data_IF_891722856390
#
_entry.id   IF_891722856390
#
_cell.length_a   1.000
_cell.length_b   1.000
_cell.length_c   1.000
_cell.angle_alpha   90.00
_cell.angle_beta   90.00
_cell.angle_gamma   90.00
#
_symmetry.space_group_name_H-M   'P 1'
#
loop_
_entity.id
_entity.type
_entity.pdbx_description
1 polymer ?
#
# COMPACT_ATOMS: atom_id res chain seq x y z
N UNK A 1 -20.64 5.86 26.23
CA UNK A 1 -19.95 6.91 24.79
C UNK A 1 -19.43 5.52 24.20
N UNK A 2 -20.11 5.14 23.38
CA UNK A 2 -19.54 4.25 21.48
C UNK A 2 -18.17 5.04 21.33
N UNK A 3 -17.06 3.90 21.81
CA UNK A 3 -15.78 4.51 21.31
C UNK A 3 -16.08 4.40 19.61
N UNK A 4 -15.85 5.25 19.06
CA UNK A 4 -15.82 5.20 17.29
C UNK A 4 -14.12 4.51 17.05
N UNK A 5 -14.54 3.33 16.35
CA UNK A 5 -13.26 2.99 15.96
C UNK A 5 -12.84 3.74 15.20
N UNK A 6 -11.38 4.30 15.59
CA UNK A 6 -10.89 5.07 14.94
C UNK A 6 -9.61 4.61 13.65
N UNK A 7 -10.04 4.64 12.66
CA UNK A 7 -9.82 4.33 11.04
C UNK A 7 -7.88 3.95 11.71
N UNK A 8 -7.55 3.18 10.89
CA UNK A 8 -5.60 2.67 10.54
C UNK A 8 -5.32 3.87 8.99
N UNK A 9 -4.15 4.85 9.92
CA UNK A 9 -3.33 5.42 9.06
C UNK A 9 -2.36 4.38 8.30
N UNK A 10 -2.31 4.20 6.89
CA UNK A 10 -0.93 3.30 6.64
C UNK A 10 -0.20 4.08 5.33
N UNK A 11 0.69 4.06 5.32
CA UNK A 11 1.80 4.11 4.04
C UNK A 11 2.52 3.16 4.01
N UNK A 12 2.92 3.18 2.38
CA UNK A 12 4.15 2.49 2.00
C UNK A 12 4.72 3.23 1.47
N UNK A 13 5.94 3.18 2.45
CA UNK A 13 6.71 4.40 2.26
C UNK A 13 8.50 4.01 1.79
N UNK A 14 8.97 4.74 1.42
CA UNK A 14 10.69 4.98 1.28
C UNK A 14 10.83 5.99 0.46
N UNK A 15 12.33 6.28 0.60
CA UNK A 15 12.72 7.21 -0.36
C UNK A 15 13.82 7.08 -1.93
N UNK A 16 13.42 5.83 -1.80
CA UNK A 16 13.37 5.62 -3.38
C UNK A 16 12.48 5.31 -4.54
N UNK A 17 12.07 6.01 -5.65
CA UNK A 17 11.40 5.48 -6.48
C UNK A 17 11.42 4.31 -7.24
N UNK A 18 10.04 3.89 -7.73
CA UNK A 18 10.10 2.32 -8.33
C UNK A 18 10.44 1.31 -7.73
N UNK A 19 10.35 1.36 -6.28
CA UNK A 19 10.16 -0.38 -5.39
C UNK A 19 8.81 -0.37 -5.67
N UNK A 20 7.17 -0.06 -5.62
CA UNK A 20 6.42 -0.58 -6.05
C UNK A 20 5.31 0.11 -4.91
N UNK A 21 5.40 0.85 -4.39
CA UNK A 21 4.82 1.16 -3.24
C UNK A 21 3.55 1.82 -3.66
N UNK A 22 2.96 2.71 -4.64
CA UNK A 22 1.93 3.15 -4.73
C UNK A 22 1.05 1.34 -5.63
N UNK A 23 1.90 0.44 -6.04
CA UNK A 23 1.24 -0.71 -6.49
C UNK A 23 1.03 -2.07 -5.47
N UNK A 24 1.62 -1.66 -4.43
CA UNK A 24 1.22 -2.13 -2.96
C UNK A 24 0.07 -1.69 -2.28
N UNK A 25 -0.05 -0.30 -2.35
CA UNK A 25 -1.46 0.43 -1.53
C UNK A 25 -2.59 0.02 -3.01
N UNK A 26 -2.59 0.00 -3.95
CA UNK A 26 -4.03 -0.67 -4.78
C UNK A 26 -4.03 -2.27 -4.21
N UNK A 27 -3.22 -2.78 -4.50
CA UNK A 27 -3.10 -4.36 -4.01
C UNK A 27 -4.16 -4.71 -2.74
N UNK A 28 -3.37 -3.93 -1.85
CA UNK A 28 -4.08 -4.07 -0.41
C UNK A 28 -5.17 -3.37 -0.40
N UNK A 29 -5.29 -2.55 -0.74
CA UNK A 29 -6.41 -1.86 -0.91
C UNK A 29 -7.74 -3.13 -1.62
N UNK A 30 -7.14 -3.40 -2.60
CA UNK A 30 -7.95 -3.80 -3.31
C UNK A 30 -8.76 -5.26 -2.38
N UNK A 31 -7.85 -6.41 -2.20
CA UNK A 31 -7.60 -6.88 -0.98
C UNK A 31 -8.62 -7.36 -0.29
N UNK A 32 -8.56 -5.68 0.68
CA UNK A 32 -9.30 -5.13 1.91
C UNK A 32 -10.22 -5.31 1.82
N UNK A 33 -10.63 -4.39 0.75
CA UNK A 33 -12.06 -3.83 0.34
C UNK A 33 -12.78 -5.10 -0.39
N UNK A 34 -12.14 -5.81 -1.30
CA UNK A 34 -12.99 -6.16 -2.25
C UNK A 34 -13.49 -8.26 -1.79
N UNK A 35 -12.70 -8.34 -1.41
CA UNK A 35 -12.54 -9.68 -0.54
C UNK A 35 -12.74 -9.95 1.02
N UNK A 36 -12.14 -9.23 2.20
CA UNK A 36 -12.65 -8.59 2.89
C UNK A 36 -13.23 -8.27 3.62
N UNK A 37 -13.81 -7.36 2.79
CA UNK A 37 -14.62 -6.39 3.42
C UNK A 37 -14.98 -5.55 4.15
N UNK A 38 -13.66 -5.13 4.13
CA UNK A 38 -13.27 -3.62 5.16
C UNK A 38 -13.56 -2.06 4.14
N UNK A 39 -13.75 -1.65 5.00
CA UNK A 39 -13.87 -0.45 4.70
C UNK A 39 -12.55 0.61 4.42
N UNK A 40 -12.10 0.59 2.77
CA UNK A 40 -10.82 1.59 3.03
C UNK A 40 -11.05 3.10 2.09
N UNK A 41 -10.43 3.78 2.45
CA UNK A 41 -9.86 5.08 2.22
C UNK A 41 -8.66 4.78 1.42
N UNK A 42 -8.21 5.68 -0.17
CA UNK A 42 -7.07 6.10 -0.22
C UNK A 42 -6.85 7.16 -0.51
N UNK A 43 -5.78 7.92 0.15
CA UNK A 43 -5.19 9.70 -0.14
C UNK A 43 -3.74 9.40 -1.36
N UNK A 44 -4.32 9.71 -2.68
CA UNK A 44 -3.34 9.93 -3.35
C UNK A 44 -2.47 11.08 -3.48
N UNK A 45 -1.35 11.20 -2.66
CA UNK A 45 -0.73 12.43 -2.12
C UNK A 45 0.62 12.52 -3.61
N UNK A 46 0.96 11.54 -4.66
CA UNK A 46 2.16 11.57 -5.01
C UNK A 46 1.82 12.82 -6.41
N UNK A 47 1.48 14.20 -5.49
CA UNK A 47 1.71 15.10 -6.64
C UNK A 47 2.57 15.45 -7.86
N UNK A 48 2.93 15.66 -8.52
CA UNK A 48 1.70 15.18 -9.88
C UNK A 48 1.69 14.34 -10.78
N UNK A 49 2.41 13.09 -10.10
CA UNK A 49 2.39 11.72 -10.80
C UNK A 49 0.62 10.91 -10.61
N UNK A 50 0.33 11.57 -9.42
CA UNK A 50 -1.18 10.95 -8.73
C UNK A 50 -1.72 9.23 -9.43
N UNK A 51 -0.39 8.37 -9.31
CA UNK A 51 -0.61 7.27 -10.16
C UNK A 51 -1.78 6.73 -9.40
N UNK A 52 -2.40 6.72 -8.87
CA UNK A 52 -3.85 5.39 -8.01
C UNK A 52 -4.53 6.36 -8.57
N UNK A 53 -5.05 7.53 -8.98
CA UNK A 53 -6.23 8.57 -9.35
C UNK A 53 -5.75 7.87 -10.92
N UNK A 54 -4.82 8.30 -11.52
CA UNK A 54 -4.80 7.90 -12.97
C UNK A 54 -5.30 6.13 -13.16
N UNK A 55 -4.47 5.70 -12.73
CA UNK A 55 -5.10 4.03 -12.22
C UNK A 55 -6.38 3.87 -12.29
N UNK A 56 -7.61 4.47 -11.52
CA UNK A 56 -8.71 4.45 -11.67
C UNK A 56 -9.37 4.58 -12.93
N UNK A 57 -8.61 5.90 -13.47
CA UNK A 57 -9.56 5.98 -14.95
C UNK A 57 -9.51 4.86 -15.83
N UNK A 58 -8.06 4.76 -15.71
CA UNK A 58 -7.49 3.91 -16.87
C UNK A 58 -8.17 2.29 -16.18
N UNK A 59 -8.69 1.94 -15.66
CA UNK A 59 -9.38 0.63 -14.94
C UNK A 59 -10.63 0.50 -15.33
N UNK A 60 -11.76 2.03 -15.06
CA UNK A 60 -12.83 2.27 -15.59
C UNK A 60 -12.82 1.95 -17.03
N UNK A 61 -12.26 2.84 -18.05
CA UNK A 61 -11.83 2.66 -19.33
C UNK A 61 -11.50 1.24 -19.56
N UNK A 62 -10.88 0.84 -19.00
CA UNK A 62 -10.94 -0.99 -19.63
C UNK A 62 -11.30 -1.32 -19.22
N UNK A 63 -12.16 -1.64 -17.70
CA UNK A 63 -13.38 -2.28 -17.79
C UNK A 63 -14.25 -2.22 -18.50
N UNK A 64 -15.28 -1.08 -19.22
CA UNK A 64 -16.37 -0.58 -20.01
C UNK A 64 -15.42 -0.70 -21.49
N UNK A 65 -14.61 -1.03 -22.09
CA UNK A 65 -14.26 -1.42 -23.31
C UNK A 65 -14.33 -3.01 -23.77
N UNK A 66 -13.86 -3.84 -22.65
CA UNK A 66 -13.92 -5.42 -22.48
C UNK A 66 -14.90 -5.84 -21.74
N UNK A 67 -15.58 -7.09 -22.33
CA UNK A 67 -16.75 -7.36 -21.85
C UNK A 67 -16.51 -8.46 -20.88
N UNK A 68 -15.59 -8.97 -20.60
CA UNK A 68 -15.23 -10.27 -19.81
C UNK A 68 -14.60 -9.24 -18.59
N UNK A 69 -14.42 -8.30 -18.57
CA UNK A 69 -13.93 -7.31 -17.21
C UNK A 69 -15.07 -6.42 -16.96
N UNK A 70 -16.20 -6.12 -17.77
CA UNK A 70 -17.91 -5.52 -17.16
C UNK A 70 -18.47 -6.63 -16.47
N UNK A 71 -18.65 -7.62 -17.37
CA UNK A 71 -19.30 -8.79 -16.31
C UNK A 71 -18.98 -9.21 -15.05
N UNK A 72 -17.30 -9.66 -15.11
CA UNK A 72 -16.52 -9.70 -13.77
C UNK A 72 -16.53 -8.31 -12.86
N UNK A 73 -16.96 -7.17 -13.26
CA UNK A 73 -17.50 -6.33 -12.25
C UNK A 73 -18.87 -5.96 -11.84
N UNK A 74 -19.60 -6.79 -12.44
CA UNK A 74 -21.26 -6.40 -12.60
C UNK A 74 -21.16 -7.58 -11.61
N UNK A 75 -20.71 -8.58 -11.85
CA UNK A 75 -20.87 -9.79 -11.11
C UNK A 75 -20.49 -9.55 -9.13
N UNK A 76 -19.11 -9.07 -9.48
CA UNK A 76 -18.11 -8.80 -7.84
C UNK A 76 -19.25 -7.74 -7.62
N UNK A 77 -20.08 -6.56 -7.97
CA UNK A 77 -20.87 -5.56 -7.66
C UNK A 77 -22.71 -5.72 -6.85
N UNK A 78 -23.07 -7.10 -7.54
CA UNK A 78 -23.80 -7.67 -7.67
C UNK A 78 -23.63 -8.44 -6.46
N UNK A 79 -22.77 -9.52 -6.06
CA UNK A 79 -22.25 -9.80 -5.08
C UNK A 79 -21.69 -9.19 -3.14
N UNK A 80 -21.13 -8.35 -3.61
CA UNK A 80 -20.87 -7.51 -2.44
C UNK A 80 -21.40 -6.64 -2.22
N UNK A 81 -22.78 -6.22 -2.68
CA UNK A 81 -23.65 -4.93 -2.83
C UNK A 81 -22.88 -3.67 -2.36
N UNK A 82 -21.73 -3.05 -2.39
CA UNK A 82 -20.69 -2.37 -2.09
C UNK A 82 -20.42 -1.63 -3.08
N UNK A 83 -20.16 0.13 -2.77
CA UNK A 83 -19.37 0.94 -3.87
C UNK A 83 -17.77 0.78 -4.02
N UNK A 84 -17.20 0.46 -5.26
CA UNK A 84 -15.61 1.03 -5.01
C UNK A 84 -15.39 1.50 -3.63
N UNK A 85 -13.94 1.22 -3.23
CA UNK A 85 -13.18 2.16 -2.42
C UNK A 85 -13.11 3.78 -3.29
N UNK A 86 -13.09 4.33 -2.26
CA UNK A 86 -12.79 6.21 -2.70
C UNK A 86 -10.93 6.30 -2.65
N UNK A 87 -10.63 7.10 -3.66
CA UNK A 87 -9.01 7.27 -3.93
C UNK A 87 -9.61 8.99 -4.55
N UNK A 88 -8.80 9.53 -3.10
CA UNK A 88 -8.46 10.70 -3.25
C UNK A 88 -7.39 11.65 -3.25
N UNK A 89 -7.62 12.20 -4.23
CA UNK A 89 -6.17 13.02 -4.61
C UNK A 89 -6.24 14.16 -3.97
N UNK A 90 -5.10 14.81 -2.96
CA UNK A 90 -4.87 15.67 -2.74
C UNK A 90 -2.85 16.64 -2.65
N UNK A 91 -2.91 17.22 -1.81
CA UNK A 91 -1.33 17.07 -1.05
C UNK A 91 -0.76 17.03 -0.27
N UNK A 92 0.39 16.31 -0.07
CA UNK A 92 0.71 15.97 0.86
C UNK A 92 0.27 16.14 2.20
N UNK A 93 0.32 18.19 2.05
CA UNK A 93 0.39 18.78 3.26
C UNK A 93 -1.06 18.86 4.03
N UNK A 94 -2.03 18.79 3.37
CA UNK A 94 -3.53 18.76 3.06
C UNK A 94 -4.04 17.45 3.38
N UNK A 95 -3.19 16.68 3.07
CA UNK A 95 -3.76 14.61 3.39
C UNK A 95 -4.82 14.29 4.44
N UNK A 96 -3.87 14.56 5.69
CA UNK A 96 -5.19 14.18 6.66
C UNK A 96 -6.15 15.33 6.98
N UNK A 97 -6.25 16.02 6.87
CA UNK A 97 -7.31 17.40 7.12
C UNK A 97 -8.49 16.47 5.90
N UNK A 98 -8.09 16.59 4.53
CA UNK A 98 -8.90 16.31 3.42
C UNK A 98 -9.21 14.47 3.71
N UNK A 99 -8.59 13.76 4.41
CA UNK A 99 -9.03 12.37 4.77
C UNK A 99 -10.18 12.80 6.13
N UNK A 100 -10.29 13.41 6.82
CA UNK A 100 -11.31 13.90 7.92
C UNK A 100 -12.41 13.89 7.21
N UNK A 101 -12.11 15.26 6.46
CA UNK A 101 -13.46 16.09 6.18
C UNK A 101 -14.28 14.71 5.18
N UNK A 102 -13.71 14.10 4.48
CA UNK A 102 -13.95 12.78 3.47
C UNK A 102 -14.47 11.75 4.72
N UNK A 103 -14.32 11.26 5.08
CA UNK A 103 -14.64 10.24 6.68
C UNK A 103 -16.27 10.80 7.15
N UNK A 104 -16.01 12.23 6.85
CA UNK A 104 -17.29 12.62 7.92
C UNK A 104 -18.49 12.68 6.78
N UNK A 105 -17.95 13.35 5.34
CA UNK A 105 -18.78 13.46 4.31
C UNK A 105 -19.02 12.11 3.44
N UNK A 106 -18.69 11.46 3.45
CA UNK A 106 -19.21 9.53 2.99
C UNK A 106 -19.88 9.17 4.23
N UNK A 107 -19.91 9.78 5.61
CA UNK A 107 -20.84 8.94 6.54
C UNK A 107 -20.82 7.62 6.95
N UNK A 108 -19.66 7.27 6.57
CA UNK A 108 -19.33 5.84 6.71
C UNK A 108 -17.93 5.66 7.39
N UNK A 109 -18.29 4.47 8.26
CA UNK A 109 -16.72 4.12 9.05
C UNK A 109 -15.69 3.42 8.32
N UNK A 110 -14.88 3.81 8.65
CA UNK A 110 -13.87 3.20 7.65
C UNK A 110 -12.64 2.63 8.58
N UNK A 111 -12.27 1.29 7.96
CA UNK A 111 -11.17 0.37 8.81
C UNK A 111 -9.60 1.31 9.00
N UNK A 112 -9.22 1.39 7.18
CA UNK A 112 -8.15 1.91 6.77
C UNK A 112 -8.13 2.72 5.64
N UNK A 113 -6.99 3.83 6.33
CA UNK A 113 -6.70 4.56 5.45
C UNK A 113 -5.62 4.53 4.70
N UNK A 114 -5.35 4.57 3.20
CA UNK A 114 -4.15 4.63 2.85
C UNK A 114 -3.77 5.77 2.25
N UNK A 115 -2.17 6.26 2.64
CA UNK A 115 -1.75 7.17 2.17
C UNK A 115 -0.56 7.13 1.00
N UNK A 116 -0.83 7.17 0.11
CA UNK A 116 0.64 6.92 -0.99
C UNK A 116 1.09 8.30 -1.10
N UNK A 117 2.40 8.18 -0.69
CA UNK A 117 3.18 9.55 -0.53
C UNK A 117 4.37 9.59 -1.61
N UNK A 118 4.55 10.64 -1.45
CA UNK A 118 5.74 10.85 -2.28
C UNK A 118 7.17 10.37 -2.14
N UNK A 119 8.28 9.24 -3.22
CA UNK A 119 9.01 9.02 -2.61
C UNK A 119 10.19 9.87 -2.22
N UNK A 120 10.57 10.97 -1.86
CA UNK A 120 10.95 12.20 -1.58
C UNK A 120 10.79 12.88 -0.48
N UNK A 121 11.84 12.24 0.53
CA UNK A 121 11.62 12.92 1.94
C UNK A 121 11.76 14.35 2.37
N UNK A 122 12.29 15.10 1.62
CA UNK A 122 12.12 16.80 1.23
C UNK A 122 10.93 16.99 0.49
N UNK A 123 10.09 16.50 -0.23
CA UNK A 123 8.69 17.19 -0.24
C UNK A 123 8.45 17.47 1.01
N UNK A 124 7.70 18.96 0.89
CA UNK A 124 6.91 19.54 2.20
C UNK A 124 5.91 18.89 2.64
N UNK A 125 5.85 18.80 3.90
CA UNK A 125 4.40 17.67 4.66
C UNK A 125 4.81 16.33 4.89
N UNK A 126 5.42 15.55 3.85
CA UNK A 126 5.82 14.13 3.82
C UNK A 126 6.21 13.51 5.53
N UNK A 127 7.74 13.96 6.21
CA UNK A 127 7.49 13.87 7.35
C UNK A 127 6.63 13.78 8.70
N UNK A 128 5.48 15.09 8.54
CA UNK A 128 5.04 15.52 9.17
C UNK A 128 3.72 14.07 9.18
N UNK A 129 3.53 14.20 7.82
CA UNK A 129 2.42 12.83 7.95
C UNK A 129 2.52 11.90 7.97
N UNK A 130 3.74 11.27 7.90
CA UNK A 130 4.45 10.03 8.02
C UNK A 130 4.21 9.60 9.66
N UNK A 131 4.63 11.49 10.60
CA UNK A 131 4.50 11.32 11.97
C UNK A 131 3.36 11.01 12.40
N UNK A 132 2.20 11.19 11.62
CA UNK A 132 0.96 10.62 12.13
C UNK A 132 0.01 9.18 11.80
N UNK A 133 0.69 8.41 10.84
CA UNK A 133 0.60 7.46 10.73
C UNK A 133 0.78 6.45 11.83
N UNK A 134 0.16 5.12 11.35
CA UNK A 134 -0.28 4.10 12.87
C UNK A 134 0.80 2.75 12.37
N UNK A 135 0.55 2.93 11.14
CA UNK A 135 1.69 2.01 10.61
C UNK A 135 1.92 2.48 8.98
N UNK A 136 3.59 2.23 8.97
CA UNK A 136 4.54 2.34 7.77
C UNK A 136 5.07 1.41 7.34
N UNK A 137 4.87 1.06 5.87
CA UNK A 137 5.66 -0.56 5.58
C UNK A 137 6.93 0.30 4.43
N UNK A 138 8.10 -0.39 4.67
CA UNK A 138 8.70 0.38 4.18
C UNK A 138 9.57 -1.13 3.16
N UNK A 139 8.94 -0.95 1.76
CA UNK A 139 9.75 -1.90 0.69
C UNK A 139 11.21 -1.90 0.63
N UNK A 140 11.88 -2.90 0.82
CA UNK A 140 13.51 -2.84 0.28
C UNK A 140 13.49 -3.64 -1.10
N UNK A 141 14.65 -3.22 -1.83
CA UNK A 141 15.11 -4.51 -2.56
C UNK A 141 16.56 -4.67 -2.42
N UNK A 142 16.89 -5.68 -3.35
CA UNK A 142 18.36 -6.05 -3.15
C UNK A 142 19.30 -5.44 -3.83
N UNK A 143 19.13 -3.97 -3.68
CA UNK A 143 20.01 -3.27 -4.23
C UNK A 143 20.78 -2.46 -3.33
N UNK A 144 22.23 -2.41 -2.89
CA UNK A 144 23.16 -1.65 -2.16
C UNK A 144 22.24 -0.24 -1.69
N UNK A 145 22.63 0.57 -2.73
CA UNK A 145 21.89 1.91 -2.78
C UNK A 145 20.57 2.51 -1.90
N UNK A 146 19.22 1.15 -2.46
CA UNK A 146 18.03 1.20 -1.84
C UNK A 146 18.42 0.77 -0.34
N UNK A 147 18.70 -0.39 -0.30
CA UNK A 147 18.78 -0.89 0.95
C UNK A 147 19.81 -0.11 2.38
N UNK A 148 20.47 0.67 1.66
CA UNK A 148 21.46 1.84 2.64
C UNK A 148 20.44 2.96 2.86
N UNK A 149 19.51 3.22 1.80
CA UNK A 149 19.20 4.97 2.02
C UNK A 149 17.83 4.50 2.88
N UNK A 150 17.18 3.28 2.34
CA UNK A 150 16.02 2.99 3.29
C UNK A 150 16.36 2.45 4.98
N UNK A 151 17.61 2.15 5.18
CA UNK A 151 18.04 1.65 6.73
C UNK A 151 18.00 3.19 6.77
N UNK A 152 18.93 4.20 6.71
CA UNK A 152 19.16 5.26 7.26
C UNK A 152 18.22 6.23 7.26
N UNK A 153 17.15 6.02 6.34
CA UNK A 153 15.58 7.07 6.57
C UNK A 153 15.35 6.58 8.19
N UNK A 154 15.10 4.95 8.07
CA UNK A 154 13.88 4.10 8.69
C UNK A 154 15.14 4.31 10.43
N UNK A 155 16.01 4.62 10.25
CA UNK A 155 16.83 4.49 11.77
C UNK A 155 16.62 6.46 11.96
N UNK A 156 16.97 6.76 11.15
CA UNK A 156 16.50 8.45 11.62
C UNK A 156 15.00 9.02 12.03
N UNK A 157 13.91 8.32 11.25
CA UNK A 157 12.68 8.36 11.56
C UNK A 157 12.16 7.59 12.56
N UNK A 158 12.42 6.49 12.99
CA UNK A 158 12.30 5.85 14.46
C UNK A 158 12.81 7.09 15.58
N UNK A 159 14.04 7.55 15.52
CA UNK A 159 14.60 8.66 16.64
C UNK A 159 13.65 9.90 16.59
N UNK A 160 13.22 10.37 15.78
CA UNK A 160 11.75 11.39 15.74
C UNK A 160 10.74 11.28 16.57
N UNK A 161 11.07 12.94 17.14
CA UNK A 161 9.84 12.80 18.47
C UNK A 161 8.94 12.59 17.50
N UNK A 162 7.84 11.62 18.10
CA UNK A 162 6.90 10.90 17.59
C UNK A 162 5.28 11.98 18.41
N UNK A 163 4.49 11.63 17.48
CA UNK A 163 3.46 12.81 17.63
C UNK A 163 2.48 12.59 18.59
N UNK A 164 2.42 13.65 19.32
CA UNK A 164 1.39 13.41 20.58
C UNK A 164 -0.22 12.86 20.91
N UNK A 165 -0.69 12.79 19.89
CA UNK A 165 -1.90 12.46 19.52
C UNK A 165 -2.07 11.03 19.12
N UNK A 166 -1.62 10.02 19.39
CA UNK A 166 -2.15 8.54 18.50
C UNK A 166 -2.12 7.60 19.35
N UNK A 167 -3.67 6.69 19.84
CA UNK A 167 -2.93 6.10 21.17
C UNK A 167 -3.12 4.46 20.81
N UNK A 168 -2.78 4.58 18.74
CA UNK A 168 -2.06 3.58 18.70
C UNK A 168 -0.26 3.71 18.48
N UNK A 169 0.61 3.18 19.33
CA UNK A 169 2.09 2.98 18.84
C UNK A 169 2.45 2.91 17.27
N UNK A 170 2.80 4.07 16.86
CA UNK A 170 3.33 3.94 15.75
C UNK A 170 4.35 2.66 15.78
N UNK A 171 4.28 2.08 14.47
CA UNK A 171 5.23 0.92 13.95
C UNK A 171 5.79 1.40 12.67
N UNK A 172 7.03 0.55 12.19
CA UNK A 172 7.75 0.87 11.07
C UNK A 172 8.11 -0.53 10.69
N UNK A 173 7.89 -1.27 9.44
CA UNK A 173 7.69 -2.40 9.44
C UNK A 173 8.85 -2.37 7.88
N UNK A 174 9.84 -2.87 7.67
CA UNK A 174 10.61 -3.53 6.51
C UNK A 174 10.19 -4.71 5.62
N UNK A 175 9.78 -4.69 4.77
CA UNK A 175 9.82 -6.02 4.01
C UNK A 175 10.88 -6.08 2.40
N UNK A 176 11.16 -7.00 1.96
CA UNK A 176 11.79 -7.37 0.76
C UNK A 176 10.40 -7.68 -0.41
N UNK A 177 11.16 -6.53 -1.40
CA UNK A 177 10.23 -6.50 -2.54
C UNK A 177 11.06 -6.92 -3.14
N UNK A 178 10.32 -6.89 -4.81
CA UNK A 178 11.22 -7.59 -5.99
C UNK A 178 11.92 -8.39 -5.99
N UNK A 179 12.15 -9.41 -5.16
CA UNK A 179 12.84 -10.68 -4.59
C UNK A 179 13.08 -11.67 -6.35
N UNK A 180 14.26 -11.13 -6.61
CA UNK A 180 14.73 -12.37 -7.45
C UNK A 180 14.80 -13.82 -7.44
N UNK A 181 14.21 -14.34 -7.58
CA UNK A 181 14.50 -16.21 -7.41
C UNK A 181 16.05 -16.27 -7.64
N UNK A 182 16.46 -15.98 -8.15
CA UNK A 182 18.16 -16.39 -9.17
C UNK A 182 19.08 -15.51 -8.18
N UNK A 183 19.01 -14.57 -7.68
CA UNK A 183 19.68 -14.26 -6.38
C UNK A 183 20.12 -14.74 -5.63
N UNK A 184 21.19 -14.83 -4.91
CA UNK A 184 22.06 -15.31 -3.52
C UNK A 184 21.13 -15.66 -2.58
N UNK A 185 20.85 -16.46 -1.45
CA UNK A 185 20.21 -16.02 -0.73
C UNK A 185 21.11 -15.55 0.51
N UNK A 186 22.70 -15.28 0.53
CA UNK A 186 23.59 -14.51 1.05
C UNK A 186 23.54 -13.27 1.04
N UNK A 187 22.76 -12.80 0.02
CA UNK A 187 23.09 -11.40 0.16
C UNK A 187 21.96 -11.06 0.94
N UNK A 188 20.80 -11.53 0.81
CA UNK A 188 19.34 -11.28 1.67
C UNK A 188 19.84 -11.47 2.86
N UNK A 189 20.77 -12.52 3.45
CA UNK A 189 20.80 -12.48 4.88
C UNK A 189 21.90 -11.90 5.37
N UNK A 190 22.46 -11.05 4.58
CA UNK A 190 23.57 -9.90 4.59
C UNK A 190 23.13 -9.48 5.27
N UNK A 191 22.17 -8.61 4.33
CA UNK A 191 21.44 -7.21 5.13
C UNK A 191 20.66 -7.62 5.95
N UNK A 192 19.39 -8.64 6.09
CA UNK A 192 19.02 -9.15 7.35
C UNK A 192 19.87 -8.97 8.41
N UNK A 193 21.09 -9.14 8.61
CA UNK A 193 22.13 -8.92 9.93
C UNK A 193 21.92 -7.76 10.07
N UNK A 194 22.47 -6.87 9.05
CA UNK A 194 22.76 -5.26 9.34
C UNK A 194 21.23 -4.65 9.53
N UNK A 195 20.34 -4.99 9.59
CA UNK A 195 18.63 -4.58 9.79
C UNK A 195 18.28 -5.20 11.15
N UNK A 196 18.75 -6.11 11.52
CA UNK A 196 18.68 -7.12 12.88
C UNK A 196 19.73 -6.01 14.15
N UNK A 197 20.92 -5.57 13.87
CA UNK A 197 21.82 -4.61 14.58
C UNK A 197 21.16 -3.64 14.36
N UNK A 198 20.46 -3.16 13.58
CA UNK A 198 20.00 -1.94 14.12
C UNK A 198 18.17 -1.92 14.36
N UNK A 199 17.96 -3.41 15.21
CA UNK A 199 17.04 -3.45 15.67
C UNK A 199 15.67 -2.85 15.08
N UNK A 200 15.82 -3.16 13.77
CA UNK A 200 14.43 -2.26 12.71
C UNK A 200 13.60 -3.79 12.66
N UNK A 201 12.34 -3.57 12.76
CA UNK A 201 11.58 -5.11 12.51
C UNK A 201 11.20 -5.22 10.61
N UNK A 202 11.14 -6.50 10.83
CA UNK A 202 11.35 -6.70 9.31
C UNK A 202 10.13 -7.95 9.24
N UNK A 203 9.65 -7.69 8.32
CA UNK A 203 8.58 -9.24 7.69
C UNK A 203 9.26 -10.42 6.83
N UNK A 204 8.57 -11.33 7.49
CA UNK A 204 8.91 -12.62 6.84
C UNK A 204 8.44 -13.11 5.51
N UNK A 205 7.71 -12.51 5.36
CA UNK A 205 6.68 -12.85 3.97
C UNK A 205 8.02 -11.86 3.02
N UNK A 206 8.25 -12.13 1.77
CA UNK A 206 8.74 -11.61 0.54
C UNK A 206 7.99 -11.50 -0.80
N UNK A 207 8.23 -10.50 -1.38
CA UNK A 207 7.49 -10.20 -2.14
C UNK A 207 8.05 -10.76 -3.61
N UNK A 208 8.17 -11.07 -4.65
CA UNK A 208 9.04 -12.01 -5.93
C UNK A 208 8.62 -10.76 -6.97
N UNK A 209 10.18 -10.42 -7.87
CA UNK A 209 10.22 -9.82 -8.84
C UNK A 209 9.33 -10.65 -9.54
N UNK A 210 7.95 -9.50 -10.23
CA UNK A 210 7.51 -10.28 -11.16
C UNK A 210 6.54 -9.06 -12.31
N UNK A 211 7.16 -9.30 -13.32
CA UNK A 211 6.71 -8.64 -14.73
C UNK A 211 4.95 -8.92 -14.78
N UNK A 212 4.12 -9.56 -13.81
CA UNK A 212 2.91 -9.54 -13.65
C UNK A 212 2.15 -8.64 -12.70
N UNK A 213 3.28 -7.85 -11.90
CA UNK A 213 3.11 -6.41 -11.29
C UNK A 213 2.71 -5.32 -12.51
N UNK A 214 3.43 -5.63 -13.67
CA UNK A 214 3.03 -4.49 -14.74
C UNK A 214 1.98 -4.81 -15.79
N UNK A 215 1.27 -5.69 -15.58
CA UNK A 215 0.02 -5.79 -15.98
C UNK A 215 -0.85 -5.24 -15.47
N UNK A 216 -1.61 -3.90 -15.80
CA UNK A 216 -2.71 -3.59 -15.75
C UNK A 216 -4.02 -4.71 -16.05
N UNK A 217 -5.24 -3.91 -16.27
CA UNK A 217 -6.38 -4.56 -16.68
C UNK A 217 -6.16 -4.31 -18.31
N UNK A 218 -5.25 -5.64 -19.12
CA UNK A 218 -4.74 -5.48 -20.22
C UNK A 218 -6.14 -6.02 -20.65
N UNK A 219 -6.71 -5.36 -22.30
CA UNK A 219 -7.48 -5.41 -23.29
C UNK A 219 -7.52 -6.61 -23.54
N UNK A 220 -6.65 -7.25 -23.72
CA UNK A 220 -6.80 -8.70 -24.26
C UNK A 220 -6.45 -10.28 -23.57
N UNK A 221 -6.37 -9.74 -22.05
CA UNK A 221 -5.88 -10.35 -21.26
C UNK A 221 -7.18 -11.29 -20.02
N UNK A 222 -7.36 -12.38 -19.65
CA UNK A 222 -8.38 -12.84 -18.93
C UNK A 222 -8.19 -12.61 -17.32
N UNK A 223 -6.68 -12.22 -16.96
CA UNK A 223 -6.33 -12.07 -15.74
C UNK A 223 -6.56 -10.62 -15.36
N UNK A 224 -7.01 -10.12 -14.05
CA UNK A 224 -6.65 -8.71 -13.29
C UNK A 224 -5.50 -9.28 -12.27
N UNK A 225 -4.25 -8.11 -12.34
CA UNK A 225 -3.49 -8.74 -11.55
C UNK A 225 -3.66 -7.20 -10.92
N UNK A 226 -3.42 -6.01 -11.17
CA UNK A 226 -2.83 -5.17 -10.39
C UNK A 226 -4.27 -4.03 -11.14
N UNK A 227 -5.36 -3.40 -10.65
CA UNK A 227 -6.49 -2.95 -10.61
C UNK A 227 -6.89 -2.53 -9.66
N UNK A 228 -7.43 -1.03 -9.53
CA UNK A 228 -8.47 -0.34 -8.10
C UNK A 228 -9.92 -0.55 -8.58
N UNK A 229 -10.46 -1.34 -9.09
CA UNK A 229 -11.46 -2.06 -9.28
C UNK A 229 -12.01 -3.25 -9.37
N UNK A 230 -11.17 -4.18 -9.69
CA UNK A 230 -10.70 -5.53 -9.17
C UNK A 230 -10.00 -6.07 -8.43
N UNK A 231 -10.42 -6.77 -7.45
CA UNK A 231 -8.92 -7.64 -6.78
C UNK A 231 -7.99 -8.66 -7.70
N UNK A 232 -6.88 -8.53 -7.13
CA UNK A 232 -5.87 -9.35 -7.77
C UNK A 232 -6.45 -10.63 -8.31
N UNK A 233 -5.95 -11.87 -9.22
CA UNK A 233 -6.29 -12.93 -9.16
C UNK A 233 -5.59 -13.55 -7.99
N UNK A 234 -6.42 -14.95 -7.50
CA UNK A 234 -5.62 -15.17 -6.52
C UNK A 234 -4.35 -16.52 -6.70
N UNK A 235 -4.78 -16.99 -8.20
CA UNK A 235 -3.69 -17.74 -8.37
C UNK A 235 -1.99 -16.59 -8.83
N UNK A 236 -2.38 -15.34 -8.75
CA UNK A 236 -0.74 -14.50 -9.19
C UNK A 236 -0.92 -14.42 -8.33
N UNK A 237 -1.38 -13.91 -6.95
CA UNK A 237 -1.59 -13.62 -5.38
C UNK A 237 0.03 -14.65 -4.99
N UNK A 238 -1.05 -16.05 -4.81
CA UNK A 238 -0.03 -16.81 -4.53
C UNK A 238 1.36 -17.14 -5.47
N UNK A 239 1.33 -16.78 -6.49
CA UNK A 239 2.75 -17.15 -7.50
C UNK A 239 3.61 -15.85 -7.51
N UNK A 240 3.33 -14.54 -7.03
CA UNK A 240 3.87 -13.47 -6.57
C UNK A 240 4.58 -13.35 -5.40
N UNK A 241 3.67 -14.34 -4.04
CA UNK A 241 4.06 -14.57 -2.17
C UNK A 241 2.87 -13.07 -1.75
N UNK A 242 2.47 -12.57 -2.63
CA UNK A 242 1.46 -11.16 -2.67
C UNK A 242 0.40 -12.02 -1.00
N UNK A 243 -0.08 -12.97 -1.03
CA UNK A 243 -0.92 -14.04 -0.01
C UNK A 243 -0.06 -13.56 1.19
N UNK A 244 1.02 -14.35 0.80
CA UNK A 244 1.73 -14.31 2.08
C UNK A 244 2.03 -13.22 2.90
N UNK A 245 2.43 -12.45 1.66
CA UNK A 245 2.76 -10.61 2.47
C UNK A 245 1.19 -10.53 3.27
N UNK A 246 0.09 -10.47 2.27
CA UNK A 246 -1.08 -9.83 2.68
C UNK A 246 -1.59 -10.55 4.42
N UNK A 247 -1.29 -12.03 5.13
CA UNK A 247 -1.61 -12.51 5.86
C UNK A 247 -0.68 -11.99 6.65
N UNK A 248 0.66 -12.03 6.97
CA UNK A 248 1.37 -10.98 7.46
C UNK A 248 1.07 -9.82 7.82
N UNK A 249 0.64 -8.94 6.60
CA UNK A 249 0.14 -7.38 7.05
C UNK A 249 -0.97 -7.63 8.01
N UNK A 250 -2.13 -8.26 7.61
CA UNK A 250 -3.15 -8.01 8.19
C UNK A 250 -2.91 -8.62 10.04
N UNK A 251 -2.26 -9.58 10.15
CA UNK A 251 -1.40 -9.99 11.55
C UNK A 251 -0.80 -8.56 12.11
N UNK A 252 -0.33 -7.92 11.45
CA UNK A 252 0.66 -6.94 11.97
C UNK A 252 -0.25 -5.91 12.48
N UNK A 253 -1.11 -5.54 11.46
CA UNK A 253 -1.80 -4.40 11.86
C UNK A 253 -3.11 -4.39 12.60
N UNK A 254 -3.72 -6.00 13.49
CA UNK A 254 -4.74 -6.73 13.81
C UNK A 254 -6.24 -6.15 12.95
N UNK A 255 -5.87 -6.98 11.70
CA UNK A 255 -7.06 -6.73 11.18
C UNK A 255 -7.24 -8.24 10.69
#
# INVERSE_FOLDING_TARGET
METVKQPLKISFYTQKGGVGKSTLTTLLASQLHYRLGYNVLVMDCDFPQNSLVNMRERDKDSIMQNEYYKQAAIKQFQTLKRKAYSIIKCKVEEALEVAEATMKELDQTFDVVFFDLPGTANTKGVLSTLNQMNYIFSPIIADRLVVESTLGFTKAFAELPKGKENSIKQQLWLFWNQVDGREKTELYNSYEAVIKQLDLPIMKARIKDSKRFRKETEAKGKYVFRSSLLPADNSLMKATNLSEFADEFLRIINL
#
